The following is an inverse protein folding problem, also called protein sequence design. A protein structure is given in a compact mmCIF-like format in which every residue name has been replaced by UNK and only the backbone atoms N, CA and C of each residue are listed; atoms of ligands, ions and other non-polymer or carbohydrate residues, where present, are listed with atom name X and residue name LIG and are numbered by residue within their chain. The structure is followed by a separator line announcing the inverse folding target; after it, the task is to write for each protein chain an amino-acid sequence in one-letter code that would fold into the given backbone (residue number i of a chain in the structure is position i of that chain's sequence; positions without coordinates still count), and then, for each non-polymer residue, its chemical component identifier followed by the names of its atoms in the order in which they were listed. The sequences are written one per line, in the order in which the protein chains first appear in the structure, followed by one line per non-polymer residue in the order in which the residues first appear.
data_IF_449596435647
#
_entry.id   IF_449596435647
#
_cell.length_a   1.000
_cell.length_b   1.000
_cell.length_c   1.000
_cell.angle_alpha   90.00
_cell.angle_beta   90.00
_cell.angle_gamma   90.00
#
_symmetry.space_group_name_H-M   'P 1'
#
loop_
_entity.id
_entity.type
_entity.pdbx_description
1 polymer ?
#
# COMPACT_ATOMS: atom_id res chain seq x y z
N UNK A 1 4.38 22.91 -0.98
CA UNK A 1 3.83 21.75 -1.27
C UNK A 1 2.79 21.76 -1.72
N UNK A 2 1.94 21.45 -2.83
CA UNK A 2 0.49 21.34 -3.14
C UNK A 2 -0.35 20.52 -2.96
N UNK A 3 -1.29 19.88 -2.69
CA UNK A 3 -2.77 18.89 -1.97
C UNK A 3 -1.90 17.74 -3.07
N UNK A 4 -2.34 18.35 -4.27
CA UNK A 4 -1.85 17.57 -5.79
C UNK A 4 -0.70 16.34 -6.03
N UNK A 5 0.61 17.55 -5.40
CA UNK A 5 2.04 16.93 -5.06
C UNK A 5 1.87 16.07 -3.69
N UNK A 6 1.70 15.91 -2.93
CA UNK A 6 1.15 15.23 -2.25
C UNK A 6 0.75 14.21 -1.79
N UNK A 7 -0.53 14.31 -2.84
CA UNK A 7 -1.23 13.19 -3.62
C UNK A 7 -0.07 12.20 -4.28
N UNK A 8 0.59 12.96 -5.08
CA UNK A 8 1.41 12.17 -5.87
C UNK A 8 2.48 11.59 -5.04
N UNK A 9 3.20 12.27 -4.12
CA UNK A 9 3.97 11.38 -3.47
C UNK A 9 3.40 10.22 -2.78
N UNK A 10 2.17 10.11 -1.83
CA UNK A 10 1.62 8.94 -1.50
C UNK A 10 1.14 8.09 -2.42
N UNK A 11 1.02 8.37 -3.61
CA UNK A 11 0.36 7.66 -4.96
C UNK A 11 -1.08 6.97 -5.11
N UNK A 12 -1.71 8.41 -4.08
CA UNK A 12 -2.88 8.64 -3.38
C UNK A 12 -3.95 8.65 -5.00
N UNK A 13 -5.06 8.16 -5.20
CA UNK A 13 -6.28 8.92 -6.01
C UNK A 13 -7.12 9.81 -5.28
N UNK A 14 -7.97 10.72 -5.60
CA UNK A 14 -8.97 11.63 -5.52
C UNK A 14 -9.86 10.58 -4.40
N UNK A 15 -10.40 9.29 -5.49
CA UNK A 15 -11.22 8.43 -4.03
C UNK A 15 -10.44 8.06 -2.97
N UNK A 16 -9.04 7.75 -3.12
CA UNK A 16 -8.22 7.20 -1.75
C UNK A 16 -8.72 8.29 -1.05
N UNK A 17 -8.66 9.50 -1.08
CA UNK A 17 -8.44 10.66 -0.68
C UNK A 17 -9.80 10.75 -0.16
N UNK A 18 -10.83 10.61 -0.48
CA UNK A 18 -11.86 10.53 -0.43
C UNK A 18 -12.73 9.44 0.92
N UNK A 19 -12.22 8.44 0.26
CA UNK A 19 -11.36 6.95 1.84
C UNK A 19 -11.91 7.66 2.82
N UNK A 20 -10.16 7.92 2.78
CA UNK A 20 -9.31 8.64 3.60
C UNK A 20 -10.10 9.06 4.67
N UNK A 21 -10.91 10.34 4.00
CA UNK A 21 -11.44 11.59 5.32
C UNK A 21 -13.01 11.15 5.38
N UNK A 22 -14.14 10.20 4.78
CA UNK A 22 -15.19 9.53 5.15
C UNK A 22 -15.92 10.53 4.73
N UNK A 23 -15.86 10.85 3.09
CA UNK A 23 -16.42 11.83 2.25
C UNK A 23 -16.45 11.69 0.74
N UNK A 24 -17.44 11.47 -0.12
CA UNK A 24 -17.63 11.31 -1.54
C UNK A 24 -17.23 11.80 -2.38
N UNK A 25 -16.27 11.08 -3.33
CA UNK A 25 -15.36 11.39 -4.04
C UNK A 25 -15.65 12.55 -4.84
N UNK A 26 -16.96 12.89 -5.20
CA UNK A 26 -17.51 14.31 -6.29
C UNK A 26 -17.44 15.98 -5.12
N UNK A 27 -17.61 15.16 -4.02
CA UNK A 27 -16.76 16.42 -2.50
C UNK A 27 -15.60 16.63 -3.21
N UNK A 28 -14.70 15.67 -3.15
CA UNK A 28 -12.93 15.95 -3.42
C UNK A 28 -13.01 16.23 -4.68
N UNK A 29 -13.48 15.76 -5.46
CA UNK A 29 -13.25 16.25 -7.25
C UNK A 29 -13.98 17.86 -7.58
N UNK A 30 -15.06 18.24 -6.41
CA UNK A 30 -15.04 19.80 -6.52
C UNK A 30 -14.09 20.35 -5.63
N UNK A 31 -13.49 20.29 -5.14
CA UNK A 31 -12.46 20.83 -4.26
C UNK A 31 -10.88 20.96 -5.36
N UNK A 32 -10.80 19.85 -6.51
CA UNK A 32 -9.90 20.02 -7.17
C UNK A 32 -10.61 20.98 -8.05
N UNK A 33 -11.66 20.56 -8.97
CA UNK A 33 -12.55 21.62 -10.26
C UNK A 33 -12.17 23.14 -9.74
N UNK A 34 -12.09 23.66 -8.85
CA UNK A 34 -12.33 24.94 -7.79
C UNK A 34 -10.67 25.09 -7.34
N UNK A 35 -10.00 24.89 -7.52
CA UNK A 35 -8.97 24.59 -7.27
C UNK A 35 -8.62 25.05 -5.66
N UNK A 36 -9.57 24.65 -4.84
CA UNK A 36 -9.82 25.22 -3.54
C UNK A 36 -9.84 24.08 -2.66
N UNK A 37 -8.91 23.44 -1.92
CA UNK A 37 -8.68 22.78 -0.95
C UNK A 37 -9.24 23.27 0.76
N UNK A 38 -9.88 22.57 1.50
CA UNK A 38 -9.83 23.20 2.66
C UNK A 38 -8.68 22.82 3.36
N UNK A 39 -8.36 24.51 4.29
CA UNK A 39 -6.79 24.06 5.05
C UNK A 39 -6.45 22.85 5.80
N UNK A 40 -7.44 22.29 6.73
CA UNK A 40 -6.61 21.48 7.34
C UNK A 40 -6.45 19.91 6.75
N UNK A 41 -7.08 20.34 5.27
CA UNK A 41 -6.91 18.78 4.99
C UNK A 41 -5.57 18.80 4.17
N UNK A 42 -4.94 20.68 3.82
CA UNK A 42 -3.83 20.50 2.75
C UNK A 42 -2.63 20.69 3.87
N UNK A 43 -3.10 20.91 4.96
CA UNK A 43 -1.56 20.77 6.13
C UNK A 43 -1.87 19.32 6.12
N UNK A 44 -2.74 18.06 6.49
CA UNK A 44 -3.15 17.41 6.95
C UNK A 44 -1.82 16.12 5.53
N UNK A 45 -2.33 16.24 4.78
CA UNK A 45 -1.76 16.20 3.73
C UNK A 45 -0.52 16.41 3.39
N UNK A 46 0.07 17.10 3.27
CA UNK A 46 1.10 17.57 3.67
C UNK A 46 2.37 16.63 4.37
N UNK A 47 2.10 16.91 5.68
CA UNK A 47 2.85 16.32 6.65
C UNK A 47 2.39 14.24 6.50
N UNK A 48 1.13 13.93 5.79
CA UNK A 48 1.27 12.63 5.36
C UNK A 48 2.43 12.13 4.29
N UNK A 49 2.68 13.25 3.12
CA UNK A 49 3.71 13.21 2.00
C UNK A 49 5.01 13.00 2.70
N UNK A 50 5.42 14.07 3.78
CA UNK A 50 6.29 13.80 4.53
C UNK A 50 7.07 12.79 5.10
N UNK A 51 6.10 12.29 5.70
CA UNK A 51 6.18 10.99 6.92
C UNK A 51 6.28 9.89 5.66
N UNK A 52 5.55 9.86 4.51
CA UNK A 52 5.88 8.80 3.49
C UNK A 52 6.89 8.99 2.65
N UNK A 53 7.97 9.99 2.90
CA UNK A 53 9.11 10.30 2.16
C UNK A 53 9.97 9.68 2.83
N UNK A 54 9.59 10.15 4.42
CA UNK A 54 10.79 9.24 5.32
C UNK A 54 10.91 7.95 5.94
N UNK A 55 9.68 7.27 5.47
CA UNK A 55 9.99 5.76 5.48
C UNK A 55 11.33 5.34 4.78
N UNK A 56 11.61 4.47 5.31
CA UNK A 56 13.08 3.98 4.14
C UNK A 56 12.30 2.94 3.58
N UNK A 57 13.23 2.39 2.70
CA UNK A 57 12.63 0.85 2.00
C UNK A 57 12.33 -0.15 3.23
N UNK A 58 11.97 -0.96 2.76
CA UNK A 58 11.41 -1.75 3.21
C UNK A 58 13.03 -2.93 3.02
N UNK A 59 13.59 -3.43 4.29
CA UNK A 59 15.54 -3.91 4.14
C UNK A 59 14.84 -5.22 3.78
N UNK A 60 15.31 -5.47 2.31
CA UNK A 60 15.27 -6.36 1.11
C UNK A 60 16.00 -7.79 1.79
N UNK A 61 17.10 -7.94 2.74
CA UNK A 61 17.35 -9.45 3.07
C UNK A 61 16.12 -9.99 4.36
N UNK A 62 15.53 -8.79 4.75
CA UNK A 62 14.63 -9.51 6.21
C UNK A 62 13.67 -9.64 4.68
N UNK A 63 13.54 -9.09 3.85
CA UNK A 63 12.32 -9.63 2.94
C UNK A 63 13.09 -10.97 2.32
N UNK A 64 14.08 -11.13 1.79
CA UNK A 64 14.54 -12.29 1.24
C UNK A 64 14.39 -13.50 1.79
N UNK A 65 14.59 -13.05 3.31
CA UNK A 65 14.81 -14.64 4.31
C UNK A 65 13.32 -15.06 4.73
N UNK A 66 12.26 -14.11 4.67
CA UNK A 66 10.66 -14.33 4.52
C UNK A 66 10.41 -14.92 3.48
N UNK A 67 10.83 -14.39 2.10
CA UNK A 67 10.48 -15.42 0.68
C UNK A 67 10.59 -16.28 0.97
N UNK A 68 12.66 -16.67 1.04
CA UNK A 68 13.18 -18.01 1.38
C UNK A 68 12.27 -19.05 2.08
N UNK A 69 11.98 -18.06 3.49
CA UNK A 69 11.17 -19.29 4.32
C UNK A 69 10.20 -20.07 3.97
N UNK A 70 9.51 -19.49 3.59
CA UNK A 70 8.15 -19.48 2.70
C UNK A 70 7.86 -20.45 1.65
N UNK A 71 9.02 -20.37 0.58
CA UNK A 71 9.68 -20.91 -0.35
C UNK A 71 10.16 -22.75 0.14
N UNK A 72 10.87 -22.90 0.92
CA UNK A 72 10.94 -23.71 1.69
C UNK A 72 9.64 -24.82 2.57
N UNK A 73 8.78 -23.86 2.84
CA UNK A 73 7.64 -24.27 3.44
C UNK A 73 6.46 -24.74 2.37
N UNK A 74 6.73 -24.09 1.30
CA UNK A 74 5.58 -24.65 -0.10
C UNK A 74 6.44 -25.91 -0.42
N UNK A 75 7.41 -26.09 -0.61
CA UNK A 75 8.18 -27.15 -0.93
C UNK A 75 8.16 -28.74 -0.63
N UNK A 76 7.73 -28.57 1.03
CA UNK A 76 7.56 -29.52 1.43
C UNK A 76 6.35 -29.94 1.80
N UNK A 77 5.10 -29.47 1.54
CA UNK A 77 3.64 -29.54 1.46
C UNK A 77 3.89 -30.69 0.15
N UNK A 78 4.50 -30.45 -1.33
CA UNK A 78 3.70 -30.92 -2.53
C UNK A 78 5.22 -32.49 -2.26
N UNK A 79 5.45 -32.58 -1.39
CA UNK A 79 6.58 -34.35 -1.37
C UNK A 79 5.68 -35.23 -0.47
N UNK A 80 5.13 -34.34 0.78
CA UNK A 80 3.83 -35.25 1.23
C UNK A 80 2.86 -36.31 0.73
N UNK A 81 2.28 -35.44 -0.40
CA UNK A 81 1.34 -35.97 -1.39
C UNK A 81 2.21 -36.91 -2.54
N UNK A 82 2.99 -36.74 -2.68
CA UNK A 82 3.59 -37.85 -3.87
C UNK A 82 4.24 -38.57 -3.26
N UNK A 83 4.77 -38.63 -1.53
CA UNK A 83 5.14 -40.01 -1.24
C UNK A 83 3.89 -41.04 -0.82
N UNK A 84 3.00 -40.55 -0.48
CA UNK A 84 1.55 -41.38 0.19
C UNK A 84 0.67 -42.39 -0.75
N UNK A 85 1.31 -42.09 -2.20
CA UNK A 85 1.05 -42.72 -3.29
C UNK A 85 1.70 -44.57 -3.74
N UNK A 86 2.60 -44.65 -3.22
CA UNK A 86 3.67 -45.75 -3.70
C UNK A 86 3.41 -46.82 -2.74
N UNK A 87 2.53 -46.97 -1.83
CA UNK A 87 2.41 -48.22 -1.10
C UNK A 87 1.14 -49.08 -1.09
N UNK A 88 0.77 -49.32 -1.95
CA UNK A 88 -0.78 -49.88 -2.78
C UNK A 88 -0.81 -50.41 -4.15
N UNK A 89 -0.03 -51.49 -4.21
CA UNK A 89 -0.30 -52.74 -5.08
C UNK A 89 -0.42 -54.16 -4.04
#
# INVERSE_FOLDING_TARGET
MTPLESLATIRWSYSDLAAAIGRPSDTVRSWVRRNSFPAPIVEWLARLADAHRALPPPDLAVVGRWVAGEAGSIGKSWQTVAGATKDGT
#
